data_IF_185234796071
#
_entry.id   IF_185234796071
#
_cell.length_a   1.000
_cell.length_b   1.000
_cell.length_c   1.000
_cell.angle_alpha   90.00
_cell.angle_beta   90.00
_cell.angle_gamma   90.00
#
_symmetry.space_group_name_H-M   'P 1'
#
loop_
_entity.id
_entity.type
_entity.pdbx_description
1 polymer ?
#
# COMPACT_ATOMS: atom_id res chain seq x y z
N UNK A 1 4.30 -7.79 5.01
CA UNK A 1 4.19 -6.75 3.64
C UNK A 1 3.19 -6.33 2.43
N UNK A 2 3.69 -4.93 2.43
CA UNK A 2 2.50 -4.31 1.66
C UNK A 2 2.74 -4.61 0.01
N UNK A 3 1.35 -5.41 -0.36
CA UNK A 3 1.75 -5.95 -2.10
C UNK A 3 0.46 -5.13 -2.69
N UNK A 4 1.28 -3.82 -3.84
CA UNK A 4 0.84 -3.04 -4.40
C UNK A 4 0.46 -3.66 -5.46
N UNK A 5 1.10 -4.88 -5.87
CA UNK A 5 0.81 -5.30 -7.33
C UNK A 5 -0.30 -6.02 -7.52
N UNK A 6 -0.80 -6.79 -5.87
CA UNK A 6 -1.90 -7.31 -5.88
C UNK A 6 -3.06 -5.94 -5.81
N UNK A 7 -3.02 -5.18 -5.47
CA UNK A 7 -3.72 -3.81 -4.99
C UNK A 7 -4.74 -3.51 -6.42
N UNK A 8 -3.10 -3.07 -7.00
CA UNK A 8 -3.22 -3.01 -8.38
C UNK A 8 -4.32 -3.58 -9.36
N UNK A 9 -3.58 -4.90 -9.45
CA UNK A 9 -4.12 -6.07 -10.36
C UNK A 9 -5.97 -6.20 -9.57
N UNK A 10 -6.37 -6.02 -8.43
CA UNK A 10 -7.37 -7.22 -7.88
C UNK A 10 -8.34 -5.53 -6.88
N UNK A 11 -8.04 -4.64 -7.22
CA UNK A 11 -8.54 -4.00 -6.20
C UNK A 11 -8.21 -3.97 -4.63
N UNK A 12 -8.93 -3.39 -3.68
CA UNK A 12 -9.12 -3.56 -2.50
C UNK A 12 -10.17 -5.22 -2.43
N UNK A 13 -9.75 -5.75 -1.31
CA UNK A 13 -10.22 -6.87 -0.90
C UNK A 13 -10.58 -7.58 -1.98
N UNK A 14 -9.60 -7.75 -2.89
CA UNK A 14 -9.59 -8.46 -3.99
C UNK A 14 -11.23 -8.46 -5.07
N UNK A 15 -11.68 -6.92 -4.91
CA UNK A 15 -13.23 -7.29 -5.74
C UNK A 15 -12.88 -6.90 -7.19
N UNK A 16 -12.01 -7.13 -8.11
CA UNK A 16 -11.57 -6.59 -9.47
C UNK A 16 -11.10 -7.85 -9.84
N UNK A 17 -12.21 -8.43 -10.78
CA UNK A 17 -11.94 -9.69 -11.47
C UNK A 17 -11.17 -9.51 -12.82
N UNK A 18 -11.26 -10.74 -13.51
CA UNK A 18 -10.55 -10.65 -15.15
C UNK A 18 -11.18 -9.78 -15.64
N UNK A 19 -11.97 -9.17 -16.16
CA UNK A 19 -12.62 -8.28 -17.32
C UNK A 19 -12.62 -7.03 -16.74
N UNK A 20 -12.98 -6.90 -15.26
CA UNK A 20 -12.37 -5.35 -14.46
C UNK A 20 -10.87 -5.43 -15.02
N UNK A 21 -9.98 -5.98 -14.95
CA UNK A 21 -8.62 -5.55 -14.86
C UNK A 21 -8.23 -5.56 -16.52
N UNK A 22 -9.00 -6.15 -17.51
CA UNK A 22 -9.06 -6.12 -18.74
C UNK A 22 -9.65 -4.78 -19.38
N UNK A 23 -10.39 -4.27 -18.79
CA UNK A 23 -10.90 -3.20 -18.75
C UNK A 23 -10.26 -1.96 -18.53
N UNK A 24 -9.83 -2.05 -17.46
CA UNK A 24 -8.76 -1.27 -16.88
C UNK A 24 -7.10 -1.12 -17.50
N UNK A 25 -6.95 -1.91 -18.25
CA UNK A 25 -5.58 -2.02 -19.34
C UNK A 25 -6.20 -1.15 -20.03
N UNK A 26 -7.75 -1.40 -21.37
CA UNK A 26 -7.92 -0.62 -21.78
C UNK A 26 -7.65 0.62 -21.75
N UNK A 27 -8.19 1.29 -20.85
CA UNK A 27 -8.59 2.12 -20.39
C UNK A 27 -6.58 3.10 -20.11
N UNK A 28 -6.12 2.54 -19.31
CA UNK A 28 -4.78 2.61 -19.59
C UNK A 28 -3.69 2.92 -20.66
N UNK A 29 -4.14 2.05 -21.38
CA UNK A 29 -3.36 1.75 -23.02
C UNK A 29 -3.96 3.34 -24.03
N UNK A 30 -5.07 3.70 -23.43
CA UNK A 30 -5.76 4.96 -24.15
C UNK A 30 -5.30 5.97 -23.51
N UNK A 31 -5.01 5.74 -22.06
CA UNK A 31 -4.40 7.14 -21.37
C UNK A 31 -2.95 7.05 -21.64
N UNK A 32 -2.19 5.87 -22.29
CA UNK A 32 -0.68 6.08 -22.78
C UNK A 32 -0.95 7.41 -24.13
N UNK A 33 -1.57 6.79 -24.63
CA UNK A 33 -1.64 7.21 -26.49
C UNK A 33 -1.91 8.99 -25.81
N UNK A 34 -2.51 9.43 -25.40
CA UNK A 34 -3.38 10.32 -25.16
C UNK A 34 -2.08 10.97 -24.20
N UNK A 35 -1.53 10.92 -23.45
CA UNK A 35 0.00 11.10 -23.06
C UNK A 35 1.19 11.64 -23.94
N UNK A 36 1.27 10.65 -25.10
CA UNK A 36 1.82 10.78 -25.74
C UNK A 36 1.49 11.85 -26.89
N UNK A 37 0.34 11.85 -27.12
CA UNK A 37 0.02 13.10 -27.95
C UNK A 37 0.34 14.38 -27.36
N UNK A 38 -0.29 14.89 -25.97
CA UNK A 38 -0.06 15.81 -25.07
C UNK A 38 1.33 16.21 -25.00
N UNK A 39 2.45 15.40 -24.61
CA UNK A 39 3.70 15.59 -24.40
C UNK A 39 3.71 15.51 -23.10
N UNK A 40 2.94 15.23 -22.30
CA UNK A 40 2.96 15.18 -20.56
C UNK A 40 1.74 14.17 -20.39
N UNK A 41 2.46 13.54 -19.08
CA UNK A 41 1.67 11.94 -18.04
C UNK A 41 0.47 13.12 -17.99
N UNK A 42 -0.77 12.56 -17.53
CA UNK A 42 -2.03 12.66 -17.19
C UNK A 42 -1.41 11.84 -15.75
N UNK A 43 -1.67 12.87 -14.19
CA UNK A 43 -1.85 13.06 -13.22
C UNK A 43 -3.41 12.26 -12.42
N UNK A 44 -2.86 11.19 -11.25
CA UNK A 44 -3.86 10.62 -10.84
C UNK A 44 -4.63 10.76 -10.26
N UNK A 45 -3.98 11.99 -9.52
CA UNK A 45 -4.71 13.14 -8.27
C UNK A 45 -4.17 12.25 -6.89
N UNK A 46 -3.54 12.99 -6.21
CA UNK A 46 -3.34 12.20 -4.26
C UNK A 46 -4.43 11.88 -4.09
N UNK A 47 -4.87 12.00 -2.48
CA UNK A 47 -5.63 11.33 -1.76
C UNK A 47 -6.98 12.14 -2.31
N UNK A 48 -8.46 12.02 -2.54
CA UNK A 48 -9.57 12.83 -2.91
C UNK A 48 -9.57 13.54 -1.81
N UNK A 49 -9.90 14.99 -2.34
CA UNK A 49 -10.74 16.19 -1.80
C UNK A 49 -10.89 17.08 -2.64
N UNK A 50 -12.41 17.58 -2.57
CA UNK A 50 -13.02 17.28 -0.98
C UNK A 50 -13.69 15.53 -1.10
N UNK A 51 -13.59 14.92 0.29
CA UNK A 51 -13.68 13.47 0.77
C UNK A 51 -15.46 13.33 0.46
N UNK A 52 -15.00 12.31 -0.43
CA UNK A 52 -17.14 11.81 -0.26
C UNK A 52 -17.73 11.35 1.17
N UNK A 53 -18.81 11.61 1.66
CA UNK A 53 -19.52 11.25 3.02
C UNK A 53 -19.33 9.96 2.93
N UNK A 54 -19.68 8.78 1.74
CA UNK A 54 -20.03 7.95 1.45
C UNK A 54 -18.20 7.11 1.48
N UNK A 55 -17.40 7.61 1.04
CA UNK A 55 -16.08 7.04 1.65
C UNK A 55 -15.56 6.09 2.16
N UNK A 56 -14.96 4.98 1.97
CA UNK A 56 -14.56 4.01 2.82
C UNK A 56 -13.90 4.71 4.09
N UNK A 57 -13.95 4.02 4.89
CA UNK A 57 -12.73 4.61 6.58
C UNK A 57 -11.52 4.83 6.16
N UNK A 58 -10.87 4.39 5.68
CA UNK A 58 -9.97 3.92 5.18
C UNK A 58 -8.90 5.55 4.78
N UNK A 59 -10.31 5.10 3.38
CA UNK A 59 -10.19 6.62 2.49
C UNK A 59 -10.12 8.11 3.84
N UNK A 60 -11.24 7.80 4.41
CA UNK A 60 -11.19 8.92 5.47
C UNK A 60 -10.09 9.13 6.09
N UNK A 61 -9.42 8.02 6.75
CA UNK A 61 -8.06 8.02 7.45
C UNK A 61 -6.91 8.62 6.71
N UNK A 62 -7.01 8.13 5.33
CA UNK A 62 -5.78 8.75 4.52
C UNK A 62 -5.93 10.18 4.29
N UNK A 63 -7.40 10.66 3.80
CA UNK A 63 -7.46 12.18 3.64
C UNK A 63 -6.98 12.94 5.27
N UNK A 64 -7.16 12.24 6.65
CA UNK A 64 -6.95 13.18 7.52
C UNK A 64 -5.52 13.21 7.49
N UNK A 65 -4.53 12.31 6.87
CA UNK A 65 -3.24 12.00 7.19
C UNK A 65 -2.46 12.81 6.20
N UNK A 66 -3.01 12.82 4.70
CA UNK A 66 -2.49 13.74 3.41
C UNK A 66 -2.99 14.94 3.16
N UNK A 67 -4.41 15.22 4.06
CA UNK A 67 -5.03 16.77 4.06
C UNK A 67 -4.77 18.15 4.45
N UNK A 68 -4.61 17.47 5.91
CA UNK A 68 -4.67 18.21 7.21
C UNK A 68 -3.42 18.17 7.43
N UNK A 69 -2.96 19.27 8.15
CA UNK A 69 -1.74 19.52 9.39
C UNK A 69 -0.67 18.30 9.75
N UNK A 70 -2.07 17.02 9.99
CA UNK A 70 -1.03 15.69 10.24
C UNK A 70 -0.17 15.19 9.31
N UNK A 71 -0.40 15.35 8.16
CA UNK A 71 0.81 14.77 7.50
C UNK A 71 0.94 15.11 6.40
N UNK A 72 0.19 16.37 5.95
CA UNK A 72 0.92 17.21 4.93
C UNK A 72 1.64 17.53 4.46
N UNK A 73 2.24 17.52 3.38
CA UNK A 73 3.37 18.03 2.73
C UNK A 73 3.64 18.24 1.25
N UNK A 74 4.12 19.54 1.39
CA UNK A 74 3.95 19.73 -0.42
C UNK A 74 4.56 19.28 -1.76
N UNK A 75 5.34 18.21 -1.09
CA UNK A 75 6.13 17.49 -1.89
C UNK A 75 5.49 15.69 -2.19
N UNK A 76 4.59 15.61 -1.04
CA UNK A 76 4.22 13.99 -1.25
C UNK A 76 2.91 14.47 -2.16
N UNK A 77 3.17 13.41 -3.23
CA UNK A 77 2.08 13.16 -4.00
C UNK A 77 0.60 12.35 -3.97
N UNK A 78 0.70 11.68 -2.52
CA UNK A 78 -0.45 11.72 -2.10
C UNK A 78 -0.85 12.98 -1.05
N UNK A 79 -0.33 13.87 -1.04
CA UNK A 79 -1.12 14.99 -0.33
C UNK A 79 -1.55 16.00 -1.70
N UNK A 80 -1.05 15.82 -3.02
CA UNK A 80 -0.82 16.86 -4.34
C UNK A 80 -1.64 16.09 -5.66
N UNK A 81 -0.98 16.15 -6.33
CA UNK A 81 -1.27 15.67 -7.61
C UNK A 81 -0.99 13.88 -7.89
N UNK A 82 -0.57 13.16 -6.60
CA UNK A 82 -0.50 11.14 -7.03
C UNK A 82 0.48 11.34 -8.26
N UNK A 83 0.39 9.97 -8.92
CA UNK A 83 1.16 9.38 -9.57
C UNK A 83 1.01 9.27 -11.15
N UNK A 84 1.98 8.97 -12.02
CA UNK A 84 0.61 9.27 -13.15
C UNK A 84 0.03 7.99 -13.49
N UNK A 85 -0.97 8.43 -13.88
CA UNK A 85 -2.14 7.33 -14.18
C UNK A 85 -1.35 5.94 -15.09
N UNK A 86 -0.59 6.26 -16.04
CA UNK A 86 0.18 4.83 -16.60
C UNK A 86 0.87 4.19 -15.84
N UNK A 87 0.92 4.65 -14.19
CA UNK A 87 2.54 4.26 -13.59
C UNK A 87 2.16 2.93 -13.40
N UNK A 88 1.07 2.68 -13.16
CA UNK A 88 -0.28 1.72 -12.48
C UNK A 88 0.55 0.12 -13.56
N UNK A 89 0.50 0.79 -14.39
CA UNK A 89 0.92 -0.69 -15.55
C UNK A 89 2.50 -1.49 -15.56
N UNK A 90 3.17 -1.13 -14.81
CA UNK A 90 4.52 -1.96 -13.77
C UNK A 90 3.68 -3.04 -13.09
N UNK A 91 3.04 -2.33 -12.12
CA UNK A 91 1.85 -2.99 -11.01
C UNK A 91 1.62 -4.10 -11.12
N UNK A 92 0.54 -3.98 -12.20
CA UNK A 92 -0.34 -4.73 -13.46
C UNK A 92 0.61 -5.86 -13.58
N UNK A 93 1.62 -5.69 -13.79
CA UNK A 93 2.12 -7.04 -15.24
C UNK A 93 3.15 -7.63 -14.02
N UNK A 94 3.94 -6.95 -13.18
CA UNK A 94 5.36 -7.38 -12.78
C UNK A 94 5.26 -7.81 -11.03
N UNK A 95 4.16 -8.90 -10.58
CA UNK A 95 3.84 -8.67 -9.15
C UNK A 95 5.48 -9.14 -8.40
N UNK A 96 5.15 -8.49 -7.61
CA UNK A 96 6.17 -8.56 -6.04
C UNK A 96 5.84 -9.41 -5.24
N UNK A 97 6.94 -10.36 -4.29
CA UNK A 97 6.91 -10.82 -3.43
C UNK A 97 6.62 -12.66 -4.18
N UNK A 98 7.09 -12.54 -5.27
CA UNK A 98 7.14 -14.32 -5.90
C UNK A 98 7.89 -15.35 -5.16
N UNK A 99 9.08 -14.51 -5.27
CA UNK A 99 10.59 -15.68 -4.21
C UNK A 99 10.14 -15.05 -2.81
N UNK A 100 9.56 -14.39 -2.09
CA UNK A 100 9.35 -14.49 -0.69
C UNK A 100 9.97 -15.75 0.32
N UNK A 101 9.45 -16.55 -0.07
CA UNK A 101 9.64 -18.01 0.60
C UNK A 101 11.19 -17.96 0.24
N UNK A 102 11.98 -17.46 -0.11
CA UNK A 102 13.60 -17.63 -0.23
C UNK A 102 14.19 -16.68 0.50
N UNK A 103 13.68 -15.94 1.13
CA UNK A 103 14.34 -14.61 1.98
C UNK A 103 14.69 -16.19 2.93
N UNK A 104 15.83 -15.97 3.56
CA UNK A 104 16.89 -16.26 4.54
C UNK A 104 17.13 -15.93 5.65
N UNK A 105 17.23 -14.29 5.83
CA UNK A 105 17.13 -13.85 6.77
C UNK A 105 15.88 -13.77 7.78
N UNK A 106 16.17 -13.45 8.82
CA UNK A 106 14.97 -12.86 10.22
C UNK A 106 13.81 -11.52 9.24
N UNK A 107 12.15 -11.77 9.36
CA UNK A 107 11.66 -11.62 8.95
C UNK A 107 11.06 -10.88 10.15
N UNK A 108 10.46 -9.39 10.83
CA UNK A 108 9.60 -8.98 11.33
C UNK A 108 8.18 -8.15 10.42
N UNK A 109 7.25 -8.65 10.31
CA UNK A 109 6.48 -8.15 9.78
C UNK A 109 5.01 -7.40 10.71
N UNK A 110 4.92 -6.09 11.02
CA UNK A 110 4.31 -5.29 12.07
C UNK A 110 2.83 -5.24 10.87
N UNK A 111 1.94 -4.96 11.58
CA UNK A 111 0.31 -4.25 11.20
C UNK A 111 -0.60 -4.42 11.70
N UNK A 112 -1.55 -3.50 12.02
CA UNK A 112 -2.90 -2.68 12.41
C UNK A 112 -3.64 -3.73 12.32
N UNK A 113 -4.40 -4.91 13.10
CA UNK A 113 -5.72 -5.59 13.24
C UNK A 113 -6.85 -5.18 12.24
N UNK A 114 -7.22 -3.98 12.69
CA UNK A 114 -8.57 -2.85 12.13
C UNK A 114 -7.71 -2.65 10.25
N UNK A 115 -6.54 -2.48 9.94
CA UNK A 115 -6.13 -2.29 8.81
C UNK A 115 -6.94 -3.06 8.11
N UNK A 116 -7.22 -2.38 6.83
CA UNK A 116 -7.72 -2.54 5.63
C UNK A 116 -7.04 -3.28 4.90
N UNK A 117 -5.80 -3.21 4.58
CA UNK A 117 -4.69 -3.96 4.37
C UNK A 117 -3.52 -4.96 5.06
N UNK A 118 -4.24 -5.33 6.17
CA UNK A 118 -3.71 -6.30 6.77
C UNK A 118 -3.93 -7.73 6.18
N UNK A 119 -4.54 -7.81 5.22
CA UNK A 119 -4.72 -9.33 4.50
C UNK A 119 -3.22 -8.88 3.39
N UNK A 120 -2.89 -8.58 3.23
CA UNK A 120 -1.08 -8.08 2.33
C UNK A 120 -0.22 -9.42 3.49
N UNK A 121 -0.18 -8.60 4.67
CA UNK A 121 0.94 -9.21 5.90
C UNK A 121 0.48 -10.40 6.17
N UNK A 122 -1.04 -10.46 5.95
CA UNK A 122 -0.91 -12.42 6.52
C UNK A 122 -0.69 -13.21 5.35
N UNK A 123 -1.05 -12.68 4.16
CA UNK A 123 -0.90 -13.59 3.06
C UNK A 123 0.72 -13.44 2.34
N UNK A 124 1.29 -12.06 2.88
CA UNK A 124 3.33 -12.58 2.99
C UNK A 124 3.68 -13.01 3.49
N UNK A 125 3.32 -12.88 4.74
CA UNK A 125 3.57 -14.18 6.05
C UNK A 125 3.74 -15.24 6.01
N UNK A 126 2.33 -15.69 5.49
CA UNK A 126 2.19 -17.35 4.80
C UNK A 126 3.13 -17.92 3.93
N UNK A 127 3.56 -17.62 3.27
CA UNK A 127 4.49 -17.35 2.33
C UNK A 127 6.16 -17.71 2.68
N UNK A 128 6.47 -16.84 3.29
CA UNK A 128 7.81 -16.86 4.01
C UNK A 128 7.89 -18.15 4.77
N UNK A 129 9.25 -18.90 4.94
CA UNK A 129 9.80 -19.90 5.49
C UNK A 129 10.87 -19.37 6.62
N UNK A 130 11.29 -20.45 7.30
CA UNK A 130 11.96 -20.30 8.60
C UNK A 130 11.17 -20.28 9.85
N UNK A 131 12.07 -20.40 10.91
CA UNK A 131 11.43 -20.24 12.54
C UNK A 131 11.71 -18.55 12.60
N UNK A 132 12.63 -18.38 11.97
CA UNK A 132 12.72 -16.61 12.28
C UNK A 132 12.03 -15.53 11.59
N UNK A 133 10.65 -15.61 11.53
CA UNK A 133 9.86 -15.05 11.13
C UNK A 133 8.55 -14.83 12.02
N UNK A 134 8.19 -13.54 11.70
CA UNK A 134 7.27 -12.89 12.89
C UNK A 134 6.26 -12.33 12.22
N UNK A 135 4.86 -12.16 12.45
CA UNK A 135 3.89 -11.63 12.33
C UNK A 135 3.11 -10.95 13.72
N UNK A 136 3.44 -9.66 13.93
CA UNK A 136 3.30 -9.00 15.14
C UNK A 136 1.79 -8.22 14.61
N UNK A 137 0.66 -8.72 14.81
CA UNK A 137 -0.25 -7.69 15.05
C UNK A 137 -0.90 -6.84 16.31
N UNK A 138 -1.10 -5.18 16.25
CA UNK A 138 -1.30 -4.67 16.90
C UNK A 138 -2.89 -4.38 16.77
N UNK A 139 -3.67 -5.09 17.99
CA UNK A 139 -4.88 -4.74 18.00
C UNK A 139 -5.49 -3.25 18.14
N UNK A 140 -6.45 -2.79 17.66
CA UNK A 140 -7.59 -2.42 17.37
C UNK A 140 -7.20 -1.09 15.99
N UNK A 141 -5.36 -1.55 16.35
CA UNK A 141 -5.05 -0.31 15.01
C UNK A 141 -5.53 -0.54 13.57
N UNK A 142 -5.27 0.89 13.05
CA UNK A 142 -5.63 1.09 11.55
C UNK A 142 -4.32 1.41 10.68
N UNK A 143 -4.44 1.46 9.52
CA UNK A 143 -3.45 1.68 8.16
C UNK A 143 -2.72 2.68 9.01
N UNK A 144 -3.31 4.22 8.96
CA UNK A 144 -2.11 4.82 9.26
C UNK A 144 -1.87 5.31 10.79
N UNK A 145 -2.66 4.72 11.57
CA UNK A 145 -1.70 4.80 13.08
C UNK A 145 -0.43 4.65 13.04
N UNK A 146 0.46 3.07 12.43
CA UNK A 146 1.45 3.27 12.21
C UNK A 146 2.39 4.56 11.17
N UNK A 147 2.03 5.40 11.10
CA UNK A 147 2.21 6.45 10.00
C UNK A 147 2.82 7.31 10.87
N UNK A 148 2.46 7.57 12.32
CA UNK A 148 2.72 8.90 13.06
C UNK A 148 2.09 8.36 14.34
N UNK A 149 1.56 7.49 14.96
CA UNK A 149 0.73 7.16 16.40
C UNK A 149 2.29 6.49 17.16
N UNK A 150 2.89 7.04 18.20
CA UNK A 150 4.50 6.74 18.88
C UNK A 150 3.86 6.18 19.84
N UNK A 151 2.22 6.11 20.09
CA UNK A 151 1.87 4.87 21.66
C UNK A 151 1.53 4.53 20.78
N UNK A 152 1.54 3.87 19.47
CA UNK A 152 0.72 2.75 18.72
C UNK A 152 2.15 1.99 17.96
N UNK A 153 2.92 2.58 17.48
CA UNK A 153 3.52 2.13 16.62
C UNK A 153 5.08 1.38 17.71
N UNK A 154 5.06 -0.12 17.62
CA UNK A 154 6.32 -0.90 18.81
C UNK A 154 7.48 -0.75 18.96
N UNK A 155 7.87 0.70 18.76
CA UNK A 155 9.16 0.77 18.42
C UNK A 155 10.33 -0.48 19.43
N UNK A 156 9.71 -0.63 20.96
CA UNK A 156 10.45 -1.36 21.75
C UNK A 156 10.67 -3.10 20.78
N UNK A 157 9.66 -3.34 20.14
CA UNK A 157 9.85 -4.42 19.03
C UNK A 157 10.48 -4.67 18.20
N UNK A 158 10.51 -3.65 17.36
CA UNK A 158 11.56 -3.08 16.27
C UNK A 158 12.82 -3.27 16.59
N UNK A 159 13.22 -2.58 17.85
CA UNK A 159 14.41 -2.38 18.27
C UNK A 159 15.19 -3.72 18.74
N UNK A 160 14.55 -4.77 19.59
CA UNK A 160 14.81 -6.03 20.47
C UNK A 160 14.93 -6.95 18.77
N UNK A 161 13.83 -6.83 18.37
CA UNK A 161 14.16 -7.61 16.75
C UNK A 161 15.65 -7.76 16.06
N UNK A 162 15.81 -6.03 15.75
CA UNK A 162 17.09 -5.76 15.00
C UNK A 162 18.12 -6.08 15.94
N UNK A 163 18.66 -5.62 17.26
CA UNK A 163 19.36 -6.25 17.65
C UNK A 163 19.32 -7.60 18.05
N UNK A 164 18.55 -8.75 18.09
CA UNK A 164 18.64 -9.54 18.13
C UNK A 164 19.17 -9.96 16.73
N UNK A 165 19.01 -10.12 15.79
CA UNK A 165 18.92 -10.70 14.31
C UNK A 165 20.45 -9.47 13.45
N UNK A 166 20.67 -8.10 14.01
CA UNK A 166 22.06 -8.05 13.18
C UNK A 166 23.00 -7.80 14.54
N UNK A 167 23.33 -9.43 14.39
CA UNK A 167 24.62 -9.53 14.80
C UNK A 167 25.87 -9.73 13.85
#
# INVERSE_FOLDING_TARGET
MYDMTRVMARGYFDAVDANGRYEMKKQLNAQRTADYKSGTPARAGGVVDPLPEDAPFFVKDYHDYYKTERGYTERSLNSNGGWNVTSSLSFLNMPILQYSDEIRSAVLIIHGERAHSCYFSRDAFSKLKGDNKELFIIPDAVHTDLYDRKDIIPFVKIEGFLRQYLK
#
